data_IF_978805035032
#
_entry.id   IF_978805035032
#
_cell.length_a   1.000
_cell.length_b   1.000
_cell.length_c   1.000
_cell.angle_alpha   90.00
_cell.angle_beta   90.00
_cell.angle_gamma   90.00
#
_symmetry.space_group_name_H-M   'P 1'
#
loop_
_entity.id
_entity.type
_entity.pdbx_description
1 polymer ?
#
# COMPACT_ATOMS: atom_id res chain seq x y z
N UNK A 1 -0.98 -11.46 9.01
CA UNK A 1 -1.93 -10.42 7.90
C UNK A 1 -0.70 -9.63 6.92
N UNK A 2 -0.74 -9.74 5.83
CA UNK A 2 0.16 -8.72 4.95
C UNK A 2 -1.25 -8.04 3.76
N UNK A 3 -0.73 -6.68 3.28
CA UNK A 3 -1.93 -6.24 2.52
C UNK A 3 -0.95 -6.17 1.26
N UNK A 4 -1.74 -5.95 -0.21
CA UNK A 4 -1.06 -5.04 -1.07
C UNK A 4 -2.15 -4.60 -1.69
N UNK A 5 -1.63 -3.43 -2.52
CA UNK A 5 -2.48 -3.08 -3.44
C UNK A 5 -2.08 -2.16 -4.49
N UNK A 6 -2.70 -2.28 -5.49
CA UNK A 6 -2.62 -2.16 -7.14
C UNK A 6 -3.58 -0.74 -7.34
N UNK A 7 -2.59 0.08 -7.89
CA UNK A 7 -3.54 1.61 -8.03
C UNK A 7 -4.24 1.29 -9.46
N UNK A 8 -3.72 1.08 -10.35
CA UNK A 8 -4.10 0.85 -11.80
C UNK A 8 -4.79 -0.29 -11.91
N UNK A 9 -4.21 -1.24 -11.64
CA UNK A 9 -5.35 -2.62 -11.40
C UNK A 9 -6.90 -2.85 -10.46
N UNK A 10 -6.87 -1.35 -9.90
CA UNK A 10 -8.12 -1.31 -8.92
C UNK A 10 -8.01 -2.50 -8.25
N UNK A 11 -7.20 -2.95 -7.68
CA UNK A 11 -7.20 -4.52 -6.32
C UNK A 11 -5.95 -4.27 -5.04
N UNK A 12 -7.18 -4.90 -3.60
CA UNK A 12 -6.53 -5.16 -3.05
C UNK A 12 -6.22 -6.60 -2.68
N UNK A 13 -5.10 -6.99 -2.20
CA UNK A 13 -4.98 -8.05 -1.76
C UNK A 13 -4.14 -8.56 -0.15
N UNK A 14 -4.88 -9.85 0.12
CA UNK A 14 -4.73 -10.07 1.80
C UNK A 14 -4.48 -11.57 1.52
N UNK A 15 -3.19 -11.07 2.22
CA UNK A 15 -2.00 -12.49 2.46
C UNK A 15 -2.39 -12.86 4.33
N UNK A 16 -2.49 -13.83 4.10
CA UNK A 16 -2.03 -14.60 5.81
C UNK A 16 -1.34 -15.69 5.83
N UNK A 17 -1.13 -16.04 6.75
CA UNK A 17 0.19 -17.23 7.70
C UNK A 17 -0.27 -17.87 8.50
N UNK A 18 -0.15 -18.50 9.04
CA UNK A 18 -0.83 -19.59 10.06
C UNK A 18 0.63 -19.50 11.39
N UNK A 19 1.63 -19.61 11.30
CA UNK A 19 2.60 -19.42 11.91
C UNK A 19 3.82 -18.61 11.39
N UNK A 20 4.55 -17.55 12.46
CA UNK A 20 5.79 -16.98 11.82
C UNK A 20 6.51 -17.32 10.80
N UNK A 21 6.87 -18.59 10.75
CA UNK A 21 7.52 -19.62 10.05
C UNK A 21 6.84 -19.85 8.69
N UNK A 22 5.94 -19.72 8.27
CA UNK A 22 4.98 -19.98 7.44
C UNK A 22 4.75 -19.16 6.11
N UNK A 23 5.24 -19.10 5.04
CA UNK A 23 4.93 -18.71 3.66
C UNK A 23 3.43 -17.74 3.61
N UNK A 24 3.51 -16.60 3.43
CA UNK A 24 2.40 -16.17 2.74
C UNK A 24 1.64 -17.21 2.17
N UNK A 25 0.17 -16.88 2.08
CA UNK A 25 -0.29 -17.34 1.06
C UNK A 25 -2.05 -16.88 0.60
N UNK A 26 -2.33 -16.10 -0.28
CA UNK A 26 -3.16 -15.19 -0.85
C UNK A 26 -4.60 -15.95 0.11
N UNK A 27 -5.36 -14.80 0.66
CA UNK A 27 -6.49 -15.45 1.04
C UNK A 27 -7.58 -14.97 0.10
N UNK A 28 -7.45 -13.43 0.21
CA UNK A 28 -8.69 -12.81 -1.55
C UNK A 28 -8.10 -11.78 -2.08
N UNK A 29 -8.62 -11.32 -2.96
CA UNK A 29 -8.37 -10.24 -3.52
C UNK A 29 -9.59 -9.17 -3.22
N UNK A 30 -9.50 -8.44 -3.09
CA UNK A 30 -11.08 -7.27 -3.13
C UNK A 30 -10.83 -6.26 -3.93
N UNK A 31 -11.85 -5.62 -4.78
CA UNK A 31 -11.92 -4.94 -5.70
C UNK A 31 -11.84 -3.12 -5.13
N UNK A 32 -10.85 -2.44 -5.14
CA UNK A 32 -10.64 -1.04 -4.57
C UNK A 32 -11.90 -0.02 -5.46
N UNK A 33 -12.83 0.39 -4.46
CA UNK A 33 -13.99 0.79 -5.46
C UNK A 33 -13.34 2.05 -6.61
N UNK A 34 -12.68 3.06 -6.11
CA UNK A 34 -12.32 4.31 -6.98
C UNK A 34 -10.92 4.30 -7.08
N UNK A 35 -9.72 4.58 -7.78
CA UNK A 35 -8.52 4.98 -8.27
C UNK A 35 -8.44 6.40 -8.16
N UNK A 36 -7.76 7.37 -6.83
CA UNK A 36 -7.37 8.81 -6.57
C UNK A 36 -6.25 9.06 -7.17
N UNK A 37 -6.07 9.80 -8.14
CA UNK A 37 -4.65 10.47 -8.51
C UNK A 37 -4.64 9.87 -9.78
N UNK A 38 -3.23 10.01 -10.10
CA UNK A 38 -2.32 9.00 -11.08
C UNK A 38 -1.18 8.28 -10.84
N UNK A 39 -0.29 7.70 -11.73
CA UNK A 39 1.03 6.84 -11.01
C UNK A 39 1.84 7.57 -10.37
N UNK A 40 2.36 7.13 -9.03
CA UNK A 40 3.84 8.14 -8.51
C UNK A 40 3.12 8.15 -6.93
N UNK A 41 3.97 8.48 -5.99
CA UNK A 41 3.88 8.46 -4.87
C UNK A 41 3.33 9.97 -4.28
N UNK A 42 2.33 9.64 -3.61
CA UNK A 42 1.84 11.04 -2.43
C UNK A 42 2.86 11.92 -2.41
N UNK A 43 3.22 13.24 -2.32
CA UNK A 43 4.06 13.84 -2.18
C UNK A 43 3.75 15.24 -1.37
N UNK A 44 2.68 15.85 -1.73
CA UNK A 44 1.77 17.05 -0.92
C UNK A 44 0.49 16.23 -0.89
N UNK A 45 -0.02 17.69 0.52
CA UNK A 45 -1.63 17.60 0.83
C UNK A 45 -2.24 18.13 0.02
N UNK A 46 -2.98 17.44 -0.22
CA UNK A 46 -4.45 17.96 -1.54
C UNK A 46 -4.02 17.89 -2.57
N UNK A 47 -3.12 16.42 -3.00
CA UNK A 47 -2.10 16.43 -4.44
C UNK A 47 -3.15 15.46 -5.13
N UNK A 48 -4.27 14.76 -4.07
CA UNK A 48 -5.42 13.28 -4.41
C UNK A 48 -4.90 12.57 -4.73
N UNK A 49 -3.44 12.04 -4.43
CA UNK A 49 -2.59 10.92 -4.68
C UNK A 49 -3.15 9.86 -3.88
N UNK A 50 -3.62 8.70 -3.84
CA UNK A 50 -2.96 7.15 -2.74
C UNK A 50 -0.90 7.10 -3.05
N UNK A 51 -1.03 6.90 -1.54
CA UNK A 51 0.93 7.01 -1.63
C UNK A 51 1.08 5.80 -2.25
N UNK A 52 2.33 5.60 -3.04
CA UNK A 52 3.31 4.41 -3.06
C UNK A 52 4.19 4.16 -2.44
N UNK A 53 4.32 2.68 -1.76
CA UNK A 53 5.67 2.41 -1.35
C UNK A 53 5.24 1.50 -0.06
N UNK A 54 5.80 1.39 0.94
CA UNK A 54 5.67 0.25 2.19
C UNK A 54 5.33 1.60 3.58
N UNK A 55 3.97 1.03 3.82
CA UNK A 55 3.72 1.10 5.18
C UNK A 55 3.15 0.40 5.77
N UNK A 56 2.56 -0.07 7.13
CA UNK A 56 1.76 -0.32 7.82
C UNK A 56 0.64 0.29 8.74
N UNK A 57 -0.04 -0.94 9.09
CA UNK A 57 -1.38 -0.14 9.93
C UNK A 57 -0.54 0.15 11.47
N UNK A 58 -1.56 1.80 12.09
CA UNK A 58 -1.50 1.83 12.67
C UNK A 58 -2.90 2.49 13.41
N UNK A 59 -3.36 2.22 12.79
CA UNK A 59 -4.61 2.98 13.73
C UNK A 59 -6.10 1.82 13.25
N UNK A 60 -6.68 1.29 14.33
CA UNK A 60 -8.29 0.64 13.97
C UNK A 60 -9.32 1.76 14.34
N UNK A 61 -9.95 2.28 13.52
CA UNK A 61 -11.05 3.02 13.91
C UNK A 61 -12.63 2.20 13.32
N UNK A 62 -13.22 1.87 14.31
CA UNK A 62 -14.55 1.15 14.48
C UNK A 62 -15.33 2.36 14.20
N UNK A 63 -15.26 3.66 14.16
CA UNK A 63 -16.26 4.33 14.77
C UNK A 63 -15.97 5.28 13.11
N UNK A 64 -15.43 4.98 12.07
CA UNK A 64 -15.16 5.84 11.11
C UNK A 64 -16.60 6.34 10.32
N UNK A 65 -16.79 7.43 9.73
CA UNK A 65 -18.09 7.96 9.31
C UNK A 65 -17.77 7.64 7.32
N UNK A 66 -16.74 6.44 7.44
CA UNK A 66 -16.72 5.98 6.19
C UNK A 66 -17.01 4.27 6.14
N UNK A 67 -17.59 3.91 7.62
CA UNK A 67 -17.58 2.40 7.83
C UNK A 67 -16.22 2.01 7.70
N UNK A 68 -15.81 1.52 8.95
CA UNK A 68 -14.53 0.88 9.69
C UNK A 68 -13.24 1.62 9.24
N UNK A 69 -12.40 1.91 9.35
CA UNK A 69 -11.35 2.19 8.80
C UNK A 69 -9.50 1.95 9.49
N UNK A 70 -8.77 1.69 8.41
CA UNK A 70 -7.71 0.82 8.83
C UNK A 70 -6.77 2.13 8.63
N UNK A 71 -5.85 3.20 9.45
CA UNK A 71 -5.04 4.17 9.25
C UNK A 71 -3.69 3.46 9.61
N UNK A 72 -3.10 4.13 7.55
CA UNK A 72 -1.79 4.03 7.87
C UNK A 72 -0.56 5.12 8.15
N UNK A 73 0.38 4.42 8.07
CA UNK A 73 1.74 5.09 8.90
C UNK A 73 2.20 6.37 7.72
N UNK A 74 1.26 6.89 7.33
CA UNK A 74 1.93 7.78 6.21
C UNK A 74 1.34 9.42 6.97
N UNK A 75 2.60 9.59 6.76
CA UNK A 75 4.16 9.81 5.79
C UNK A 75 4.92 8.85 6.71
N UNK A 76 5.56 7.79 5.87
CA UNK A 76 6.64 7.32 6.10
C UNK A 76 8.02 8.01 5.99
N UNK A 77 9.24 6.90 6.99
CA UNK A 77 10.44 7.48 6.83
C UNK A 77 10.71 8.10 5.27
N UNK A 78 10.15 7.31 4.03
CA UNK A 78 10.90 8.30 3.52
C UNK A 78 10.21 8.93 2.79
N UNK A 79 8.74 8.88 3.08
CA UNK A 79 8.02 10.09 2.58
C UNK A 79 8.00 11.37 3.19
N UNK A 80 8.59 11.54 4.41
CA UNK A 80 9.01 12.66 5.57
C UNK A 80 10.29 13.02 4.72
N UNK A 81 10.59 12.82 3.86
CA UNK A 81 12.13 13.24 3.68
C UNK A 81 11.88 13.48 2.10
N UNK A 82 11.01 13.01 1.28
CA UNK A 82 11.22 13.18 0.14
C UNK A 82 9.37 14.17 -0.15
N UNK A 83 8.54 14.31 0.84
CA UNK A 83 7.25 14.89 0.54
C UNK A 83 7.74 16.31 1.07
N UNK A 84 6.57 17.29 0.04
CA UNK A 84 6.49 18.60 1.32
C UNK A 84 7.07 18.85 2.21
N UNK A 85 7.91 19.80 2.79
CA UNK A 85 8.61 19.64 4.23
C UNK A 85 7.48 20.62 5.03
N UNK A 86 6.18 20.95 4.74
CA UNK A 86 5.66 21.58 6.16
C UNK A 86 4.37 21.19 5.62
N UNK A 87 3.78 20.29 5.00
CA UNK A 87 2.16 19.99 4.29
C UNK A 87 2.31 18.39 3.50
N UNK A 88 3.31 17.55 3.92
CA UNK A 88 3.04 16.49 3.60
C UNK A 88 1.85 15.79 3.58
N UNK A 89 0.95 16.40 3.99
CA UNK A 89 -0.24 15.12 4.19
C UNK A 89 -0.21 14.08 5.38
N UNK A 90 -1.45 13.67 5.39
CA UNK A 90 -1.78 12.78 6.31
C UNK A 90 -2.95 12.15 5.90
N UNK A 91 -3.64 10.89 7.06
CA UNK A 91 -4.92 10.68 6.92
C UNK A 91 -5.12 9.45 5.56
N UNK A 92 -4.30 8.87 5.46
CA UNK A 92 -4.00 7.60 4.39
C UNK A 92 -5.11 6.32 5.08
N UNK A 93 -6.13 5.90 4.80
CA UNK A 93 -6.63 4.36 5.39
C UNK A 93 -7.17 3.36 4.15
N UNK A 94 -7.42 2.50 4.40
CA UNK A 94 -8.57 1.73 3.72
C UNK A 94 -9.63 1.64 4.52
N UNK A 95 -10.88 2.48 3.84
CA UNK A 95 -12.18 1.96 4.58
C UNK A 95 -13.06 1.61 4.07
N UNK A 96 -14.09 1.88 4.05
CA UNK A 96 -15.81 1.28 3.50
C UNK A 96 -16.07 2.30 2.52
N UNK A 97 -17.60 2.57 2.56
CA UNK A 97 -18.21 3.17 1.62
C UNK A 97 -18.33 3.99 -0.15
N UNK A 98 -16.52 3.23 -0.51
CA UNK A 98 -16.76 3.99 -1.89
C UNK A 98 -16.58 4.99 -2.20
N UNK A 99 -15.97 5.72 -1.28
CA UNK A 99 -15.66 7.33 -1.50
C UNK A 99 -13.85 7.29 -1.09
N UNK A 100 -13.58 8.60 -1.98
CA UNK A 100 -12.05 8.82 -1.78
C UNK A 100 -11.62 10.09 -2.49
N UNK A 101 -10.78 10.39 -1.58
CA UNK A 101 -9.92 11.76 -2.26
C UNK A 101 -8.38 11.34 -2.01
N UNK A 102 -8.13 10.17 -2.08
CA UNK A 102 -6.74 9.92 -1.83
C UNK A 102 -6.32 8.66 -0.27
N UNK A 103 -7.58 7.83 -0.39
CA UNK A 103 -7.27 6.49 0.35
C UNK A 103 -7.34 5.22 -0.44
N UNK A 104 -7.73 4.12 -0.08
CA UNK A 104 -8.09 3.30 -0.56
C UNK A 104 -9.36 2.56 -0.72
N UNK A 105 -10.17 3.21 -0.68
CA UNK A 105 -11.78 2.66 -0.53
C UNK A 105 -11.92 1.27 -1.19
N UNK A 106 -12.41 0.61 0.09
CA UNK A 106 -13.42 -1.24 -1.01
C UNK A 106 -15.11 -1.06 -0.16
N UNK A 107 -15.70 -2.02 -0.68
CA UNK A 107 -16.79 -2.16 0.16
C UNK A 107 -16.93 -1.92 1.72
N UNK A 108 -18.33 -2.11 2.28
CA UNK A 108 -18.30 -2.08 3.59
C UNK A 108 -18.45 -3.66 4.02
N UNK A 109 -18.63 -4.39 3.16
CA UNK A 109 -18.76 -6.23 3.52
C UNK A 109 -17.47 -6.36 3.21
N UNK A 110 -16.56 -5.52 2.36
CA UNK A 110 -15.24 -6.06 2.21
C UNK A 110 -14.21 -5.84 3.16
N UNK A 111 -14.46 -4.09 3.75
CA UNK A 111 -13.81 -3.40 5.04
C UNK A 111 -13.90 -4.65 6.19
N UNK A 112 -15.14 -5.01 6.26
CA UNK A 112 -15.56 -5.59 7.49
C UNK A 112 -14.86 -7.00 7.31
N UNK A 113 -14.67 -7.80 6.25
CA UNK A 113 -13.85 -8.96 6.96
C UNK A 113 -12.37 -8.54 6.45
N UNK A 114 -11.74 -7.32 5.96
CA UNK A 114 -10.38 -6.91 6.11
C UNK A 114 -10.12 -6.37 7.67
N UNK A 115 -10.88 -6.07 8.36
CA UNK A 115 -11.00 -5.10 9.63
C UNK A 115 -11.02 -6.07 10.76
N UNK A 116 -11.52 -7.55 10.51
CA UNK A 116 -11.72 -8.48 11.32
C UNK A 116 -10.48 -9.37 11.41
N UNK A 117 -9.62 -9.60 10.30
CA UNK A 117 -8.31 -10.27 9.73
C UNK A 117 -7.55 -9.41 10.54
N UNK A 118 -6.88 -8.08 10.09
CA UNK A 118 -6.20 -7.44 10.92
C UNK A 118 -6.57 -6.96 12.52
N UNK A 119 -7.36 -7.02 12.73
CA UNK A 119 -7.53 -6.81 14.38
C UNK A 119 -7.30 -8.87 14.87
N UNK A 120 -7.68 -9.92 14.44
CA UNK A 120 -7.31 -10.55 14.66
C UNK A 120 -5.69 -10.96 14.83
N UNK A 121 -5.34 -10.22 13.74
CA UNK A 121 -3.54 -10.37 13.34
C UNK A 121 -3.00 -9.85 14.34
N UNK A 122 -3.48 -7.81 14.81
CA UNK A 122 -3.14 -7.28 16.13
C UNK A 122 -3.26 -7.49 17.49
N UNK A 123 -3.68 -8.75 17.64
CA UNK A 123 -4.68 -9.52 18.63
C UNK A 123 -3.61 -10.72 18.58
N UNK A 124 -3.14 -11.36 17.76
CA UNK A 124 -2.09 -12.37 17.85
C UNK A 124 -0.66 -11.88 17.62
N UNK A 125 -0.78 -10.46 18.29
CA UNK A 125 0.82 -9.80 18.57
C UNK A 125 1.72 -9.28 17.37
N UNK A 126 0.92 -9.58 16.06
CA UNK A 126 1.47 -8.39 14.71
C UNK A 126 0.92 -7.61 14.85
N UNK A 127 2.08 -6.69 15.38
CA UNK A 127 1.70 -5.07 16.13
C UNK A 127 2.12 -4.28 14.91
N UNK A 128 2.92 -4.69 13.73
CA UNK A 128 2.96 -4.30 12.82
C UNK A 128 2.59 -5.22 11.18
N UNK A 129 1.42 -4.55 10.58
CA UNK A 129 0.77 -5.17 9.89
C UNK A 129 0.98 -4.68 8.36
N UNK A 130 1.53 -5.20 7.61
CA UNK A 130 2.35 -4.31 6.41
C UNK A 130 1.67 -4.54 5.15
N UNK A 131 1.78 -3.13 4.19
CA UNK A 131 1.27 -2.82 3.75
C UNK A 131 1.75 -2.13 2.80
N UNK A 132 1.82 -2.96 1.43
CA UNK A 132 2.40 -2.23 0.16
C UNK A 132 1.80 -2.09 -0.76
N UNK A 133 1.97 -0.61 -1.17
CA UNK A 133 0.74 -0.29 -2.20
C UNK A 133 1.81 0.45 -3.32
N UNK A 134 1.27 -0.32 -4.56
CA UNK A 134 2.49 -0.57 -6.33
C UNK A 134 1.34 0.18 -6.82
N UNK A 135 1.96 0.81 -8.23
CA UNK A 135 1.49 1.68 -8.85
C UNK A 135 0.86 0.59 -10.04
N UNK A 136 1.40 -0.35 -10.15
CA UNK A 136 0.73 -1.96 -11.03
C UNK A 136 1.32 -3.32 -10.15
N UNK A 137 0.50 -3.94 -10.78
CA UNK A 137 1.11 -5.55 -10.86
C UNK A 137 1.86 -5.91 -11.65
N UNK A 138 3.19 -5.68 -11.21
CA UNK A 138 4.64 -5.71 -12.30
C UNK A 138 4.48 -7.53 -13.29
N UNK A 139 3.71 -8.51 -12.56
CA UNK A 139 3.98 -9.82 -13.34
C UNK A 139 2.46 -9.73 -14.35
N UNK A 140 1.49 -8.45 -14.83
CA UNK A 140 0.60 -8.41 -15.54
C UNK A 140 1.21 -7.87 -16.66
N UNK A 141 1.25 -8.10 -18.13
CA UNK A 141 1.99 -7.99 -18.92
C UNK A 141 1.49 -6.40 -19.16
N UNK A 142 -0.04 -6.13 -19.27
CA UNK A 142 -1.07 -5.17 -19.49
C UNK A 142 -0.76 -3.91 -18.60
N UNK A 143 -0.01 -4.46 -16.89
CA UNK A 143 -0.20 -3.25 -16.03
C UNK A 143 1.34 -2.83 -16.16
N UNK A 144 1.93 -3.73 -16.44
CA UNK A 144 3.59 -3.25 -17.16
C UNK A 144 3.25 -2.69 -17.88
N UNK A 145 2.82 -2.90 -19.03
CA UNK A 145 3.21 -1.90 -20.40
C UNK A 145 2.58 -0.74 -20.13
N UNK A 146 0.86 -0.36 -19.61
CA UNK A 146 0.29 0.60 -19.04
C UNK A 146 1.93 1.61 -18.38
N UNK A 147 2.21 0.99 -17.41
CA UNK A 147 3.41 2.14 -16.50
C UNK A 147 4.79 2.22 -17.20
N UNK A 148 5.39 1.58 -17.92
CA UNK A 148 6.06 1.89 -18.75
C UNK A 148 5.90 3.23 -19.84
N UNK A 149 4.82 2.99 -20.53
CA UNK A 149 4.71 4.04 -21.40
C UNK A 149 4.41 5.42 -20.25
N UNK A 150 3.92 5.56 -19.34
CA UNK A 150 3.70 6.46 -18.19
C UNK A 150 5.11 6.85 -17.89
N UNK A 151 5.98 6.46 -17.95
CA UNK A 151 7.27 6.69 -16.99
C UNK A 151 8.02 6.62 -17.94
N UNK A 152 8.11 6.73 -19.22
CA UNK A 152 9.24 6.71 -20.13
C UNK A 152 10.29 8.32 -20.22
N UNK A 153 9.23 9.49 -19.60
CA UNK A 153 10.08 10.15 -19.40
C UNK A 153 10.06 11.42 -18.43
N UNK A 154 9.93 10.28 -17.36
CA UNK A 154 10.41 10.71 -15.87
C UNK A 154 11.46 9.69 -15.16
N UNK A 155 12.36 10.25 -15.19
CA UNK A 155 13.50 10.13 -14.24
C UNK A 155 13.44 9.91 -12.72
N UNK A 156 13.18 10.40 -11.95
CA UNK A 156 12.91 10.83 -10.88
C UNK A 156 11.51 9.16 -10.14
N UNK A 157 10.83 8.93 -11.14
CA UNK A 157 9.46 7.72 -11.01
C UNK A 157 10.03 6.50 -11.26
N UNK A 158 11.25 6.83 -12.30
CA UNK A 158 11.87 5.51 -12.73
C UNK A 158 12.74 4.87 -11.58
N UNK A 159 13.70 5.53 -10.82
CA UNK A 159 14.42 5.45 -9.53
C UNK A 159 13.65 5.19 -8.41
N UNK A 160 12.18 5.23 -8.40
CA UNK A 160 11.20 5.11 -7.68
C UNK A 160 10.83 3.60 -8.06
N UNK A 161 10.36 3.80 -8.65
CA UNK A 161 9.87 2.15 -9.32
C UNK A 161 10.89 0.57 -9.20
N UNK A 162 12.20 1.18 -9.71
CA UNK A 162 13.40 0.35 -9.34
C UNK A 162 12.96 -0.58 -7.71
N UNK A 163 12.94 0.56 -6.76
CA UNK A 163 13.28 -0.30 -5.71
C UNK A 163 11.56 -0.78 -5.18
N UNK A 164 10.35 -0.33 -5.71
CA UNK A 164 9.06 -0.94 -5.64
C UNK A 164 8.82 -2.11 -6.17
N UNK A 165 9.63 -2.02 -7.52
CA UNK A 165 9.67 -3.75 -8.51
C UNK A 165 10.78 -4.40 -7.34
N UNK A 166 12.26 -4.02 -6.90
CA UNK A 166 12.59 -5.17 -6.32
C UNK A 166 12.23 -5.96 -5.28
N UNK A 167 11.16 -5.13 -4.38
CA UNK A 167 10.51 -5.78 -2.87
C UNK A 167 9.30 -6.86 -3.46
N UNK A 168 8.61 -5.99 -4.83
CA UNK A 168 7.67 -6.72 -5.14
C UNK A 168 8.08 -8.07 -5.87
N UNK A 169 9.42 -8.54 -6.48
CA UNK A 169 9.53 -9.67 -7.31
C UNK A 169 10.67 -10.35 -5.83
N UNK A 170 10.47 -9.52 -4.82
CA UNK A 170 11.57 -10.85 -3.98
C UNK A 170 10.16 -11.36 -2.94
N UNK A 171 8.92 -10.51 -2.98
CA UNK A 171 8.02 -11.29 -2.20
C UNK A 171 7.43 -12.11 -2.88
N UNK A 172 6.76 -11.94 -4.64
CA UNK A 172 6.80 -13.34 -5.04
C UNK A 172 7.46 -14.36 -5.70
N UNK A 173 8.66 -14.41 -5.25
CA UNK A 173 9.83 -15.37 -5.28
C UNK A 173 9.86 -15.88 -4.18
N UNK A 174 9.27 -15.86 -2.78
CA UNK A 174 9.98 -15.92 -1.69
C UNK A 174 8.48 -16.81 -1.02
N UNK A 175 7.50 -15.58 -0.93
CA UNK A 175 6.23 -15.01 -0.34
C UNK A 175 6.22 -15.19 0.96
N UNK A 176 7.59 -14.21 1.26
CA UNK A 176 8.02 -13.21 2.51
C UNK A 176 7.95 -12.15 2.57
N UNK A 177 7.78 -11.65 3.36
CA UNK A 177 7.84 -9.75 2.81
C UNK A 177 9.13 -9.26 3.13
N UNK A 178 9.77 -8.64 2.16
CA UNK A 178 10.86 -8.45 2.44
C UNK A 178 10.97 -7.65 3.19
N UNK A 179 12.55 -6.88 3.78
CA UNK A 179 13.11 -5.74 4.82
C UNK A 179 13.48 -4.86 3.89
N UNK A 180 12.82 -3.79 4.52
CA UNK A 180 12.31 -2.42 3.61
C UNK A 180 13.07 -1.29 4.10
N UNK A 181 14.33 -0.54 4.30
CA UNK A 181 14.51 0.40 5.40
C UNK A 181 14.76 1.37 4.03
N UNK A 182 14.64 2.72 4.74
CA UNK A 182 14.44 3.86 3.57
C UNK A 182 16.47 4.90 4.00
N UNK A 183 16.97 4.97 2.91
CA UNK A 183 18.56 5.79 3.41
C UNK A 183 18.40 7.14 3.65
N UNK A 184 19.14 7.75 3.58
CA UNK A 184 19.78 9.34 3.82
C UNK A 184 18.97 10.20 2.52
N UNK A 185 18.57 9.90 1.24
CA UNK A 185 18.13 10.16 0.40
C UNK A 185 16.61 9.83 -0.12
N UNK A 186 15.86 9.36 1.04
CA UNK A 186 14.64 8.49 1.47
C UNK A 186 14.49 7.77 0.55
N UNK A 187 15.66 6.96 -0.51
CA UNK A 187 15.09 5.71 -1.23
C UNK A 187 15.04 4.65 0.00
N UNK A 188 14.22 3.54 -0.76
CA UNK A 188 13.97 1.96 -0.04
C UNK A 188 15.42 1.35 -0.77
N UNK A 189 15.56 0.79 0.84
CA UNK A 189 16.70 -0.24 0.00
C UNK A 189 15.88 -1.45 0.31
N UNK A 190 15.96 -2.57 -0.21
CA UNK A 190 15.19 -4.02 -0.03
C UNK A 190 15.95 -4.74 0.16
N UNK A 191 16.06 -5.40 1.67
CA UNK A 191 17.01 -6.69 2.22
C UNK A 191 15.73 -8.54 1.93
#
# INVERSE_FOLDING_TARGET
MFIRSFKYDGQLEVWVKAHEKDKYKLFKTYKVCLLSGAMGPKRMQGDFQVPEGFYYITEFNPRSAYHLALGLNYPNASDKILSDSLRPGDGIYIHGSCVSVGCIPVTDSDIEEIYLIASSAKLNGQDFIPVHIFPVRYNRKKSFEYFDNYTKNKNSLARFELQLKEAYDKFEATKEVPIVMVDRKGDYVIN
#
